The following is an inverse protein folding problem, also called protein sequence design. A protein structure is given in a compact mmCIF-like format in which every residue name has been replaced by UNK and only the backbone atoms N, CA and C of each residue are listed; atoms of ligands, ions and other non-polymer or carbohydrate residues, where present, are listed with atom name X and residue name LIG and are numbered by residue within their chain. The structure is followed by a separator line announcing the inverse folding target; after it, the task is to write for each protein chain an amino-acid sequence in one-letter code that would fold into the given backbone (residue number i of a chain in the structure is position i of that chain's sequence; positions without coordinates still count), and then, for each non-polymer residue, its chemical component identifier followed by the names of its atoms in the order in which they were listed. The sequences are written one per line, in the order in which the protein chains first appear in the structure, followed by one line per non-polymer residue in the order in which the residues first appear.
data_IF_452701709263
#
_entry.id   IF_452701709263
#
_cell.length_a   1.000
_cell.length_b   1.000
_cell.length_c   1.000
_cell.angle_alpha   90.00
_cell.angle_beta   90.00
_cell.angle_gamma   90.00
#
_symmetry.space_group_name_H-M   'P 1'
#
loop_
_entity.id
_entity.type
_entity.pdbx_description
1 polymer ?
#
# COMPACT_ATOMS: atom_id res chain seq x y z
N UNK A 1 15.29 10.90 9.27
CA UNK A 1 14.72 11.59 7.96
C UNK A 1 13.28 11.74 8.50
N UNK A 2 13.35 12.85 7.70
CA UNK A 2 11.47 12.95 7.74
C UNK A 2 11.44 12.75 6.37
N UNK A 3 9.87 12.21 6.23
CA UNK A 3 9.24 11.72 5.09
C UNK A 3 7.73 12.60 5.04
N UNK A 4 7.19 12.65 3.75
CA UNK A 4 6.14 12.80 3.35
C UNK A 4 5.50 11.86 3.08
N UNK A 5 4.17 11.80 3.58
CA UNK A 5 3.03 10.22 3.46
C UNK A 5 2.26 10.90 2.31
N UNK A 6 1.96 10.07 1.00
CA UNK A 6 0.58 10.46 0.24
C UNK A 6 0.39 9.02 -0.18
N UNK A 7 -0.86 8.93 0.12
CA UNK A 7 -1.89 7.64 -0.34
C UNK A 7 -2.06 7.16 -1.31
N UNK A 8 -1.49 6.37 -1.71
CA UNK A 8 -2.03 5.36 -3.46
C UNK A 8 -3.14 5.78 -3.83
N UNK A 9 -3.35 6.13 -5.54
CA UNK A 9 -4.73 6.08 -5.81
C UNK A 9 -5.14 4.73 -5.98
N UNK A 10 -6.69 4.62 -7.22
CA UNK A 10 -7.05 3.26 -7.32
C UNK A 10 -5.88 2.21 -8.05
N UNK A 11 -5.58 2.80 -9.41
CA UNK A 11 -4.98 2.49 -10.35
C UNK A 11 -3.81 1.72 -9.60
N UNK A 12 -2.74 2.57 -8.78
CA UNK A 12 -1.69 2.01 -7.98
C UNK A 12 -1.90 1.17 -7.41
N UNK A 13 -2.85 1.17 -6.84
CA UNK A 13 -3.60 -0.13 -5.68
C UNK A 13 -3.48 -0.81 -6.46
N UNK A 14 -4.01 -1.25 -7.28
CA UNK A 14 -4.32 -2.90 -8.57
C UNK A 14 -2.77 -3.07 -8.83
N UNK A 15 -2.02 -1.94 -9.15
CA UNK A 15 -0.47 -2.65 -9.81
C UNK A 15 0.22 -3.06 -8.49
N UNK A 16 -0.09 -2.36 -7.27
CA UNK A 16 0.99 -2.78 -6.64
C UNK A 16 0.86 -3.99 -5.45
N UNK A 17 -0.81 -3.93 -5.61
CA UNK A 17 -1.55 -5.29 -4.81
C UNK A 17 -0.57 -6.66 -4.87
N UNK A 18 -0.67 -6.94 -6.31
CA UNK A 18 0.03 -8.36 -6.38
C UNK A 18 1.34 -8.22 -5.89
N UNK A 19 2.48 -7.34 -5.75
CA UNK A 19 3.88 -7.21 -5.66
C UNK A 19 3.39 -7.43 -3.79
N UNK A 20 2.61 -6.89 -3.62
CA UNK A 20 3.00 -7.02 -1.84
C UNK A 20 2.70 -8.41 -1.58
N UNK A 21 1.63 -8.89 -2.29
CA UNK A 21 0.95 -10.07 -1.74
C UNK A 21 2.10 -11.34 -2.28
N UNK A 22 3.00 -11.41 -3.54
CA UNK A 22 4.06 -11.93 -3.43
C UNK A 22 5.41 -11.72 -2.44
N UNK A 23 5.50 -10.60 -2.30
CA UNK A 23 6.46 -10.30 -0.99
C UNK A 23 5.94 -11.27 0.44
N UNK A 24 4.98 -11.07 0.72
CA UNK A 24 3.97 -11.51 1.62
C UNK A 24 2.93 -11.78 1.51
N UNK A 25 2.49 -13.10 1.14
CA UNK A 25 1.14 -13.91 0.78
C UNK A 25 -0.12 -13.44 2.20
N UNK A 26 0.34 -13.02 2.90
CA UNK A 26 -0.54 -12.72 4.64
C UNK A 26 -1.64 -11.55 4.19
N UNK A 27 -0.90 -10.46 3.08
CA UNK A 27 -1.57 -9.73 2.81
C UNK A 27 -2.88 -9.53 1.89
N UNK A 28 -2.90 -10.77 1.49
CA UNK A 28 -4.13 -11.15 0.68
C UNK A 28 -5.02 -11.87 1.55
N UNK A 29 -4.75 -12.25 2.93
CA UNK A 29 -6.02 -12.55 3.99
C UNK A 29 -6.04 -11.58 4.32
N UNK A 30 -5.45 -9.99 4.75
CA UNK A 30 -6.08 -8.93 5.40
C UNK A 30 -7.21 -8.68 4.72
N UNK A 31 -7.20 -8.43 3.63
CA UNK A 31 -7.78 -8.12 2.29
C UNK A 31 -9.32 -9.00 1.79
N UNK A 32 -9.47 -9.98 2.41
CA UNK A 32 -10.17 -10.65 2.65
C UNK A 32 -11.14 -10.85 4.03
N UNK A 33 -10.75 -10.37 4.90
CA UNK A 33 -11.33 -10.14 6.20
C UNK A 33 -12.06 -9.04 5.98
N UNK A 34 -12.51 -7.99 5.44
CA UNK A 34 -12.62 -6.54 5.45
C UNK A 34 -13.49 -6.25 4.05
N UNK A 35 -14.34 -5.34 4.09
CA UNK A 35 -15.07 -4.91 3.00
C UNK A 35 -14.42 -3.62 2.91
N UNK A 36 -13.48 -3.03 3.18
CA UNK A 36 -12.98 -1.66 3.30
C UNK A 36 -11.46 -1.95 2.32
N UNK A 37 -11.48 -0.86 1.62
CA UNK A 37 -10.20 -0.96 1.02
C UNK A 37 -9.14 -0.50 1.78
N UNK A 38 -8.10 -1.40 1.59
CA UNK A 38 -6.63 -1.25 2.66
C UNK A 38 -6.55 -0.50 2.08
N UNK A 39 -6.13 0.96 2.79
CA UNK A 39 -4.83 2.02 2.44
C UNK A 39 -3.64 1.52 2.06
N UNK A 40 -3.04 2.17 1.15
CA UNK A 40 -1.30 1.89 0.70
C UNK A 40 -0.70 3.45 0.87
N UNK A 41 0.29 3.49 1.17
CA UNK A 41 0.83 4.62 1.14
C UNK A 41 2.21 4.60 1.32
N UNK A 42 2.89 5.47 0.25
CA UNK A 42 4.09 6.02 -0.27
C UNK A 42 4.96 6.75 0.56
N UNK A 43 5.59 6.92 0.85
CA UNK A 43 6.66 7.79 1.90
C UNK A 43 8.02 8.43 1.00
N UNK A 44 7.80 9.64 0.82
CA UNK A 44 8.72 10.35 -0.29
C UNK A 44 9.74 10.90 0.95
N UNK A 45 10.97 10.93 0.38
CA UNK A 45 11.67 11.62 1.38
C UNK A 45 11.28 13.07 1.26
N UNK A 46 11.47 13.68 2.38
CA UNK A 46 11.44 15.62 2.56
C UNK A 46 12.60 15.96 2.66
N UNK A 47 13.70 16.67 1.43
CA UNK A 47 14.70 17.03 1.64
C UNK A 47 14.54 18.16 2.81
N UNK A 48 15.36 18.42 3.78
CA UNK A 48 15.14 19.75 4.72
C UNK A 48 16.08 20.28 4.07
#
# INVERSE_FOLDING_TARGET
MRVRAEEAGPEEKGRLWPKLVAMYGGYEDYRRRTDREIPLVFLHPVNG
#
